data_IF_529932713113
#
_entry.id   IF_529932713113
#
_cell.length_a   1.000
_cell.length_b   1.000
_cell.length_c   1.000
_cell.angle_alpha   90.00
_cell.angle_beta   90.00
_cell.angle_gamma   90.00
#
_symmetry.space_group_name_H-M   'P 1'
#
loop_
_entity.id
_entity.type
_entity.pdbx_description
1 polymer ?
#
# COMPACT_ATOMS: atom_id res chain seq x y z
N UNK A 1 9.00 -7.03 -7.38
CA UNK A 1 10.09 -7.94 -8.50
C UNK A 1 11.37 -6.76 -9.26
N UNK A 2 10.78 -5.93 -9.86
CA UNK A 2 11.44 -4.61 -10.29
C UNK A 2 12.49 -4.21 -9.88
N UNK A 3 12.29 -3.58 -8.42
CA UNK A 3 13.48 -2.79 -7.43
C UNK A 3 14.63 -4.02 -7.20
N UNK A 4 14.19 -5.21 -7.32
CA UNK A 4 15.46 -6.44 -7.20
C UNK A 4 15.91 -6.62 -7.87
N UNK A 5 15.48 -6.44 -9.07
CA UNK A 5 15.89 -6.66 -10.71
C UNK A 5 17.04 -5.38 -10.75
N UNK A 6 16.37 -4.38 -10.35
CA UNK A 6 17.56 -2.93 -9.90
C UNK A 6 18.51 -2.99 -9.07
N UNK A 7 18.37 -3.82 -8.32
CA UNK A 7 19.47 -4.10 -7.31
C UNK A 7 20.44 -5.41 -8.08
N UNK A 8 20.11 -6.22 -8.63
CA UNK A 8 21.14 -6.78 -9.07
C UNK A 8 21.79 -7.11 -10.20
N UNK A 9 20.76 -5.98 -10.77
CA UNK A 9 21.27 -5.89 -12.31
C UNK A 9 22.61 -5.41 -12.82
N UNK A 10 23.39 -3.97 -11.67
CA UNK A 10 24.64 -3.86 -11.41
C UNK A 10 25.48 -4.90 -11.15
N UNK A 11 25.03 -5.81 -10.60
CA UNK A 11 25.81 -6.90 -9.96
C UNK A 11 26.15 -7.79 -11.49
N UNK A 12 24.98 -8.11 -12.15
CA UNK A 12 25.15 -9.00 -12.89
C UNK A 12 25.31 -8.18 -14.53
N UNK A 13 26.33 -7.20 -14.52
CA UNK A 13 27.18 -6.03 -15.09
C UNK A 13 26.34 -5.51 -15.94
N UNK A 14 24.95 -5.47 -15.72
CA UNK A 14 24.17 -4.30 -16.42
C UNK A 14 24.12 -3.27 -16.00
N UNK A 15 24.63 -2.11 -16.83
CA UNK A 15 25.03 -0.96 -16.62
C UNK A 15 24.18 0.22 -17.48
N UNK A 16 23.37 -0.35 -18.42
CA UNK A 16 22.45 0.36 -18.99
C UNK A 16 21.74 1.53 -18.02
N UNK A 17 21.64 2.91 -18.73
CA UNK A 17 20.76 4.38 -18.60
C UNK A 17 19.92 4.30 -18.94
N UNK A 18 18.62 3.77 -18.51
CA UNK A 18 17.33 3.58 -19.03
C UNK A 18 16.74 4.92 -18.64
N UNK A 19 16.30 5.74 -19.78
CA UNK A 19 16.03 7.37 -20.04
C UNK A 19 14.91 7.46 -19.32
N UNK A 20 14.99 9.22 -19.16
CA UNK A 20 13.70 9.60 -18.36
C UNK A 20 12.70 9.89 -18.98
N UNK A 21 12.04 8.67 -20.10
CA UNK A 21 10.43 9.26 -21.14
C UNK A 21 9.18 9.63 -20.12
N UNK A 22 9.00 10.46 -19.53
CA UNK A 22 8.35 11.09 -18.79
C UNK A 22 6.48 10.34 -18.92
N UNK A 23 6.46 9.72 -20.09
CA UNK A 23 5.38 9.24 -20.71
C UNK A 23 4.57 8.17 -19.64
N UNK A 24 6.18 7.32 -18.87
CA UNK A 24 5.63 5.98 -18.22
C UNK A 24 5.53 6.20 -16.85
N UNK A 25 5.52 7.60 -16.40
CA UNK A 25 5.24 7.87 -15.00
C UNK A 25 7.22 7.87 -14.56
N UNK A 26 8.00 8.22 -15.02
CA UNK A 26 9.22 8.48 -15.28
C UNK A 26 9.29 9.72 -13.81
N UNK A 27 10.15 8.84 -13.09
CA UNK A 27 10.76 9.59 -11.91
C UNK A 27 11.89 9.60 -11.65
N UNK A 28 13.23 9.93 -10.89
CA UNK A 28 14.46 9.14 -10.39
C UNK A 28 14.31 8.41 -9.44
N UNK A 29 13.28 7.64 -9.09
CA UNK A 29 13.23 6.72 -8.43
C UNK A 29 12.25 5.46 -9.16
N UNK A 30 12.01 5.50 -10.60
CA UNK A 30 11.55 4.80 -11.69
C UNK A 30 12.36 4.28 -12.72
N UNK A 31 13.43 4.22 -12.66
CA UNK A 31 14.38 3.97 -13.94
C UNK A 31 14.28 3.13 -14.70
N UNK A 32 13.45 2.40 -14.50
CA UNK A 32 12.59 1.56 -15.81
C UNK A 32 12.11 1.73 -16.50
N UNK A 33 11.54 3.11 -16.40
CA UNK A 33 10.15 3.17 -17.04
C UNK A 33 9.32 2.44 -17.57
N UNK A 34 8.57 1.46 -16.27
CA UNK A 34 7.51 0.52 -17.02
C UNK A 34 6.86 1.61 -16.35
N UNK A 35 5.31 0.25 -16.65
CA UNK A 35 3.82 0.55 -15.96
C UNK A 35 3.87 0.71 -14.61
N UNK A 36 5.13 1.45 -13.89
CA UNK A 36 5.06 0.59 -12.59
C UNK A 36 3.32 0.80 -11.54
N UNK A 37 2.97 2.02 -12.33
CA UNK A 37 1.81 1.89 -11.27
C UNK A 37 0.57 1.31 -11.74
N UNK A 38 0.96 0.37 -12.72
CA UNK A 38 -0.04 -0.57 -13.11
C UNK A 38 0.70 -2.23 -12.76
N UNK A 39 1.54 -2.89 -12.86
CA UNK A 39 2.23 -3.77 -13.13
C UNK A 39 1.87 -4.48 -11.97
N UNK A 40 1.94 -3.46 -10.76
CA UNK A 40 2.38 -4.36 -9.59
C UNK A 40 0.74 -5.04 -9.22
N UNK A 41 -0.18 -3.97 -9.24
CA UNK A 41 -1.97 -3.98 -8.92
C UNK A 41 -2.56 -5.26 -9.88
N UNK A 42 -2.25 -4.98 -10.57
CA UNK A 42 -3.09 -6.46 -11.42
C UNK A 42 -2.33 -7.70 -10.82
N UNK A 43 -1.58 -7.80 -10.47
CA UNK A 43 -0.98 -9.09 -9.34
C UNK A 43 -1.77 -9.34 -8.44
N UNK A 44 -2.10 -8.41 -7.09
CA UNK A 44 -3.29 -8.09 -6.17
C UNK A 44 -4.60 -8.54 -6.57
N UNK A 45 -4.76 -8.09 -7.51
CA UNK A 45 -6.34 -8.11 -8.23
C UNK A 45 -6.64 -9.68 -8.57
N UNK A 46 -5.45 -10.41 -9.04
CA UNK A 46 -5.44 -11.96 -9.73
C UNK A 46 -5.22 -12.75 -8.41
N UNK A 47 -4.43 -12.38 -7.23
CA UNK A 47 -4.45 -13.13 -5.89
C UNK A 47 -5.96 -12.73 -5.03
N UNK A 48 -6.40 -11.49 -4.89
CA UNK A 48 -7.68 -11.61 -4.70
C UNK A 48 -8.84 -12.13 -5.11
N UNK A 49 -9.13 -11.95 -6.67
CA UNK A 49 -9.64 -12.69 -7.23
C UNK A 49 -9.57 -14.55 -6.80
N UNK A 50 -8.40 -15.05 -6.77
CA UNK A 50 -8.13 -16.40 -6.55
C UNK A 50 -8.04 -16.88 -5.08
N UNK A 51 -7.74 -15.99 -4.01
CA UNK A 51 -8.82 -16.11 -2.61
C UNK A 51 -9.87 -15.91 -2.67
N UNK A 52 -10.68 -15.41 -3.22
CA UNK A 52 -12.37 -15.56 -3.24
C UNK A 52 -12.75 -16.89 -3.63
N UNK A 53 -11.99 -17.20 -4.99
CA UNK A 53 -12.86 -18.38 -5.38
C UNK A 53 -12.67 -19.09 -4.70
N UNK A 54 -11.32 -19.39 -4.21
CA UNK A 54 -10.33 -20.78 -3.41
C UNK A 54 -10.30 -20.33 -2.00
N UNK A 55 -10.78 -20.04 -1.27
CA UNK A 55 -10.81 -19.73 0.06
C UNK A 55 -10.10 -20.88 0.98
N UNK A 56 -8.88 -20.53 1.70
CA UNK A 56 -8.34 -21.64 2.11
C UNK A 56 -9.12 -22.18 3.33
N UNK A 57 -9.20 -23.69 2.97
CA UNK A 57 -9.96 -24.83 4.22
C UNK A 57 -8.87 -24.66 5.22
N UNK A 58 -8.10 -23.82 5.84
CA UNK A 58 -7.41 -24.00 6.91
C UNK A 58 -8.44 -24.01 8.22
N UNK A 59 -7.72 -24.83 9.44
CA UNK A 59 -8.01 -24.34 10.88
C UNK A 59 -7.70 -22.91 11.39
N UNK A 60 -8.49 -22.50 11.89
CA UNK A 60 -8.19 -21.19 12.77
C UNK A 60 -6.64 -21.53 13.06
N UNK A 61 -6.32 -22.48 13.71
CA UNK A 61 -5.06 -22.58 14.20
C UNK A 61 -3.72 -22.75 13.02
N UNK A 62 -4.23 -23.35 11.98
CA UNK A 62 -3.26 -23.07 10.80
C UNK A 62 -3.11 -21.79 10.54
N UNK A 63 -4.85 -21.24 10.24
CA UNK A 63 -4.50 -19.87 9.91
C UNK A 63 -3.53 -19.27 10.34
N UNK A 64 -3.66 -18.95 11.23
CA UNK A 64 -2.50 -17.74 12.25
C UNK A 64 -1.36 -18.27 12.42
N UNK A 65 -0.81 -19.93 12.64
CA UNK A 65 -0.08 -20.29 12.06
C UNK A 65 1.13 -19.59 10.92
N UNK A 66 0.33 -19.73 9.81
CA UNK A 66 0.53 -19.68 8.44
C UNK A 66 0.95 -17.83 8.65
N UNK A 67 -0.13 -17.63 8.86
CA UNK A 67 -0.62 -15.53 8.60
C UNK A 67 0.11 -14.70 9.39
N UNK A 68 0.17 -14.74 10.79
CA UNK A 68 0.83 -14.44 11.57
C UNK A 68 2.76 -13.98 11.08
N UNK A 69 2.92 -15.33 11.33
CA UNK A 69 4.81 -15.53 11.09
C UNK A 69 5.27 -14.69 9.68
N UNK A 70 4.09 -14.78 8.41
CA UNK A 70 4.39 -14.17 7.35
C UNK A 70 4.09 -12.95 7.30
N UNK A 71 3.54 -12.31 8.04
CA UNK A 71 3.24 -10.92 8.50
C UNK A 71 4.02 -10.37 9.20
N UNK A 72 4.51 -11.08 9.67
CA UNK A 72 5.76 -10.28 10.76
C UNK A 72 6.78 -10.45 9.49
N UNK A 73 7.06 -11.28 9.37
CA UNK A 73 8.21 -11.44 8.15
C UNK A 73 8.71 -10.61 7.29
N UNK A 74 7.43 -10.45 6.93
CA UNK A 74 6.55 -9.44 5.91
C UNK A 74 7.23 -7.46 6.28
N UNK A 75 6.51 -7.22 8.16
CA UNK A 75 6.79 -6.05 8.54
C UNK A 75 8.39 -5.96 8.98
N UNK A 76 8.92 -7.11 9.45
CA UNK A 76 10.38 -7.04 9.94
C UNK A 76 11.42 -6.53 8.63
N UNK A 77 10.91 -6.94 7.40
CA UNK A 77 11.74 -6.88 6.61
C UNK A 77 11.75 -5.32 5.92
N UNK A 78 10.60 -4.67 5.78
CA UNK A 78 10.14 -3.40 5.85
C UNK A 78 10.76 -2.54 7.05
N UNK A 79 10.27 -2.62 8.16
CA UNK A 79 10.98 -1.91 9.00
C UNK A 79 12.39 -1.99 9.15
N UNK A 80 12.91 -3.08 8.93
CA UNK A 80 14.69 -3.70 9.40
C UNK A 80 15.37 -2.33 7.87
N UNK A 81 14.75 -2.91 7.08
CA UNK A 81 15.24 -2.49 5.66
C UNK A 81 15.43 -1.21 5.44
N UNK A 82 14.23 -0.74 5.87
CA UNK A 82 14.30 0.95 6.01
C UNK A 82 15.33 1.50 7.02
N UNK A 83 15.65 1.24 8.05
CA UNK A 83 16.47 1.68 8.90
C UNK A 83 17.68 1.44 8.24
N UNK A 84 18.17 -0.41 7.61
CA UNK A 84 19.71 -0.40 7.40
C UNK A 84 19.80 0.73 6.36
N UNK A 85 18.65 0.66 5.14
CA UNK A 85 18.91 1.48 3.95
C UNK A 85 19.46 3.18 4.24
N UNK A 86 18.84 3.79 5.46
CA UNK A 86 18.89 4.46 5.91
C UNK A 86 20.01 5.13 6.41
N UNK A 87 21.02 4.11 7.05
CA UNK A 87 21.69 4.09 7.86
C UNK A 87 22.93 4.25 6.62
N UNK A 88 23.10 3.61 5.74
CA UNK A 88 24.11 3.06 5.24
C UNK A 88 24.09 3.49 3.69
N UNK A 89 23.00 4.12 3.38
CA UNK A 89 22.58 5.01 1.79
C UNK A 89 21.73 6.14 2.39
N UNK A 90 22.40 6.67 2.80
CA UNK A 90 21.29 7.86 3.18
C UNK A 90 21.02 8.91 2.03
N UNK A 91 19.86 8.85 1.38
CA UNK A 91 19.56 10.12 0.58
C UNK A 91 19.32 9.22 -0.56
N UNK A 92 19.44 7.71 -0.93
CA UNK A 92 19.75 7.07 -1.64
C UNK A 92 17.85 6.49 -1.97
N UNK A 93 17.26 7.15 -2.88
CA UNK A 93 15.27 6.83 -2.68
C UNK A 93 15.42 5.34 -3.39
N UNK A 94 16.46 5.37 -4.67
CA UNK A 94 16.64 3.84 -4.82
C UNK A 94 16.33 2.64 -4.94
N UNK A 95 17.68 3.10 -3.35
CA UNK A 95 17.64 1.70 -2.25
C UNK A 95 16.84 1.50 -1.06
N UNK A 96 16.03 2.89 -1.22
CA UNK A 96 14.88 2.83 -0.21
C UNK A 96 13.54 2.30 -1.01
N UNK A 97 13.37 1.74 -1.97
CA UNK A 97 12.01 1.80 -2.98
C UNK A 97 12.32 0.10 -2.63
N UNK A 98 12.98 -0.21 -2.47
CA UNK A 98 13.36 -1.88 -2.63
C UNK A 98 11.95 -2.19 -1.13
N UNK A 99 11.97 -1.54 -0.39
CA UNK A 99 11.86 -2.08 1.00
C UNK A 99 10.40 -0.96 1.20
N UNK A 100 10.00 -0.27 0.41
CA UNK A 100 9.07 0.69 0.11
C UNK A 100 8.00 0.17 -0.76
N UNK A 101 8.24 -0.68 -1.58
CA UNK A 101 7.71 -0.51 -3.11
C UNK A 101 6.54 -1.27 -2.93
N UNK A 102 5.08 -0.71 -2.95
CA UNK A 102 3.87 -0.81 -2.26
C UNK A 102 3.18 -2.62 -3.11
N UNK A 103 4.18 -2.95 -4.26
CA UNK A 103 4.28 -4.37 -5.13
C UNK A 103 5.07 -5.35 -4.76
N UNK A 104 6.32 -5.13 -3.70
CA UNK A 104 7.12 -5.58 -2.92
C UNK A 104 7.22 -7.06 -2.65
N UNK A 105 7.78 -7.69 -2.76
CA UNK A 105 7.34 -9.39 -1.98
C UNK A 105 7.32 -8.87 -0.22
N UNK A 106 7.95 -7.89 0.49
CA UNK A 106 7.51 -7.79 2.14
C UNK A 106 5.85 -6.84 2.11
N UNK A 107 5.72 -6.23 1.28
CA UNK A 107 4.01 -5.77 1.00
C UNK A 107 3.25 -7.04 1.08
N UNK A 108 3.63 -8.08 -0.05
CA UNK A 108 2.67 -8.92 -0.71
C UNK A 108 2.67 -10.19 0.78
N UNK A 109 4.15 -10.16 1.34
CA UNK A 109 3.52 -11.10 3.00
C UNK A 109 2.83 -10.86 3.68
N UNK A 110 2.69 -8.95 4.22
CA UNK A 110 1.89 -8.43 4.81
C UNK A 110 0.44 -8.70 4.40
N UNK A 111 -0.12 -8.35 3.13
CA UNK A 111 -1.27 -8.37 2.19
C UNK A 111 -1.93 -9.37 2.54
N UNK A 112 -1.55 -10.58 1.63
CA UNK A 112 -1.94 -12.33 1.82
C UNK A 112 -2.33 -12.70 3.01
N UNK A 113 -1.41 -12.07 3.95
CA UNK A 113 -1.93 -12.46 5.35
C UNK A 113 -3.21 -11.88 5.65
N UNK A 114 -3.38 -10.77 5.67
CA UNK A 114 -4.11 -9.91 6.45
C UNK A 114 -5.27 -10.22 5.40
N UNK A 115 -5.84 -10.40 4.19
CA UNK A 115 -6.79 -10.61 3.58
C UNK A 115 -7.69 -12.01 3.78
N UNK A 116 -6.12 -13.26 3.91
CA UNK A 116 -6.59 -14.49 4.24
C UNK A 116 -7.68 -14.61 5.47
N UNK A 117 -7.00 -13.56 6.69
CA UNK A 117 -7.66 -13.40 8.15
C UNK A 117 -9.14 -12.53 7.78
N UNK A 118 -9.18 -11.50 7.37
CA UNK A 118 -10.56 -11.32 7.38
C UNK A 118 -11.87 -11.38 6.63
N UNK A 119 -11.06 -12.12 5.37
CA UNK A 119 -11.93 -12.92 4.76
C UNK A 119 -12.60 -14.30 5.56
N UNK A 120 -11.50 -14.84 6.54
CA UNK A 120 -12.27 -15.70 7.55
C UNK A 120 -13.01 -15.29 8.91
N UNK A 121 -12.37 -14.34 9.22
CA UNK A 121 -13.40 -13.80 10.56
C UNK A 121 -14.47 -12.63 9.84
N UNK A 122 -14.33 -12.44 8.35
CA UNK A 122 -16.08 -11.55 8.14
C UNK A 122 -16.91 -12.65 7.43
N UNK A 123 -16.81 -13.67 7.50
CA UNK A 123 -17.98 -14.93 7.12
C UNK A 123 -19.28 -14.38 6.94
N UNK A 124 -19.67 -13.35 7.62
CA UNK A 124 -20.98 -13.00 7.61
C UNK A 124 -20.63 -11.23 7.16
N UNK A 125 -21.80 -10.80 6.14
CA UNK A 125 -21.74 -9.75 5.42
C UNK A 125 -22.45 -8.92 6.43
N UNK A 126 -21.21 -7.38 6.85
CA UNK A 126 -22.16 -6.31 7.99
C UNK A 126 -22.69 -5.23 7.04
N UNK A 127 -23.33 -4.82 7.00
CA UNK A 127 -24.34 -3.62 6.40
C UNK A 127 -22.95 -2.66 6.47
N UNK A 128 -22.39 -2.24 7.48
CA UNK A 128 -21.44 -0.81 7.56
C UNK A 128 -20.36 -1.03 6.51
N UNK A 129 -19.81 -2.40 6.66
CA UNK A 129 -18.20 -2.71 5.97
C UNK A 129 -18.85 -3.30 4.49
N UNK A 130 -19.99 -2.97 4.15
CA UNK A 130 -20.72 -3.23 3.02
C UNK A 130 -20.84 -1.42 2.52
N UNK A 131 -21.04 -0.76 3.12
CA UNK A 131 -21.13 0.90 2.66
C UNK A 131 -19.49 0.99 2.75
N UNK A 132 -18.64 0.89 3.67
CA UNK A 132 -17.61 1.06 3.84
C UNK A 132 -16.57 0.82 2.14
N UNK A 133 -17.24 -0.23 2.15
CA UNK A 133 -16.36 -1.08 0.52
C UNK A 133 -16.94 -0.55 -0.42
N UNK A 134 -17.93 0.15 -0.55
CA UNK A 134 -18.59 0.54 -1.92
C UNK A 134 -17.95 2.56 -1.70
N UNK A 135 -17.49 2.88 -1.02
CA UNK A 135 -16.59 4.25 -0.71
C UNK A 135 -15.29 4.24 -1.10
N UNK A 136 -14.97 2.77 -0.82
CA UNK A 136 -13.35 2.49 -0.88
C UNK A 136 -12.72 3.42 -2.50
N UNK A 137 -13.42 2.74 -3.06
CA UNK A 137 -12.56 3.90 -4.83
C UNK A 137 -12.36 5.23 -4.48
N UNK A 138 -13.59 6.15 -4.16
CA UNK A 138 -13.42 7.23 -3.97
C UNK A 138 -12.41 7.82 -2.83
N UNK A 139 -12.65 7.32 -1.75
CA UNK A 139 -11.60 7.08 -0.16
C UNK A 139 -10.13 7.40 -1.33
N UNK A 140 -9.99 6.25 -1.71
CA UNK A 140 -8.48 5.98 -2.76
C UNK A 140 -8.05 7.33 -3.47
N UNK A 141 -9.44 7.67 -4.41
CA UNK A 141 -9.07 8.42 -4.82
C UNK A 141 -8.57 10.21 -4.50
N UNK A 142 -9.16 10.34 -3.31
CA UNK A 142 -9.36 11.73 -2.55
C UNK A 142 -8.02 11.86 -1.49
N UNK A 143 -8.07 10.60 -1.14
CA UNK A 143 -7.38 10.65 0.11
C UNK A 143 -5.34 11.55 0.19
N UNK A 144 -5.41 11.41 -0.48
CA UNK A 144 -3.58 12.02 -1.21
C UNK A 144 -4.09 13.80 -1.25
N UNK A 145 -4.80 14.27 -1.26
CA UNK A 145 -5.07 15.69 -0.53
C UNK A 145 -5.54 15.89 0.50
N UNK A 146 -6.14 14.95 1.55
CA UNK A 146 -6.74 15.34 2.66
C UNK A 146 -5.03 14.79 3.93
N UNK A 147 -3.77 13.82 3.30
CA UNK A 147 -3.03 13.22 3.73
C UNK A 147 -1.82 14.50 3.58
N UNK A 148 -1.96 14.98 2.54
CA UNK A 148 -1.51 16.57 2.73
C UNK A 148 -2.10 17.73 3.64
N UNK A 149 -3.05 18.02 3.42
CA UNK A 149 -3.37 18.54 4.26
C UNK A 149 -3.21 18.36 6.24
N UNK A 150 -3.64 17.08 6.29
CA UNK A 150 -3.48 16.72 7.54
C UNK A 150 -1.99 17.21 8.15
N UNK A 151 -1.33 16.60 7.34
CA UNK A 151 0.31 16.60 7.48
C UNK A 151 0.81 18.04 7.75
N UNK A 152 0.22 19.27 7.08
CA UNK A 152 0.43 20.51 7.06
C UNK A 152 -0.43 21.21 8.42
N UNK A 153 -1.31 20.50 8.98
CA UNK A 153 -2.09 21.07 9.81
C UNK A 153 -1.06 20.00 11.54
N UNK A 154 -1.22 18.83 11.14
CA UNK A 154 -0.07 18.31 12.14
C UNK A 154 1.42 18.96 12.66
N UNK A 155 1.82 19.48 11.13
CA UNK A 155 3.35 19.84 11.86
C UNK A 155 3.24 20.87 12.55
N UNK A 156 2.28 21.51 12.72
CA UNK A 156 2.44 23.06 13.53
C UNK A 156 1.85 22.59 14.78
N UNK A 157 1.78 21.37 15.55
CA UNK A 157 1.95 20.97 16.72
C UNK A 157 3.61 20.35 17.07
N UNK A 158 4.01 21.57 17.60
CA UNK A 158 5.87 21.13 17.76
C UNK A 158 5.85 19.78 19.10
N UNK A 159 5.74 19.26 19.73
CA UNK A 159 5.82 18.45 20.79
C UNK A 159 5.25 16.85 20.41
N UNK A 160 4.50 17.10 19.44
CA UNK A 160 3.84 15.38 19.38
C UNK A 160 5.03 14.56 18.52
N UNK A 161 5.22 13.40 19.23
CA UNK A 161 5.99 12.38 18.61
C UNK A 161 5.58 11.72 17.55
N UNK A 162 6.25 11.08 16.42
CA UNK A 162 6.42 10.66 14.95
C UNK A 162 5.09 9.62 15.23
N UNK A 163 5.36 8.55 16.78
CA UNK A 163 4.28 7.63 16.28
C UNK A 163 2.97 7.95 16.73
N UNK A 164 2.89 9.62 17.25
CA UNK A 164 1.61 9.80 17.24
C UNK A 164 0.57 10.47 16.04
N UNK A 165 1.87 11.31 15.30
CA UNK A 165 1.71 12.43 14.21
C UNK A 165 1.24 11.16 13.13
N UNK A 166 1.93 10.18 12.83
CA UNK A 166 1.50 9.37 11.72
C UNK A 166 -0.24 8.56 12.02
N UNK A 167 -0.30 7.98 12.79
CA UNK A 167 -1.61 7.68 12.95
C UNK A 167 -2.57 8.72 12.69
N UNK A 168 -2.57 9.80 13.56
CA UNK A 168 -3.48 11.32 13.59
C UNK A 168 -3.82 11.48 12.17
N UNK A 169 -2.79 11.64 11.51
CA UNK A 169 -2.75 12.09 10.08
C UNK A 169 -3.76 10.94 9.46
N UNK A 170 -2.84 9.78 9.45
CA UNK A 170 -3.78 8.62 8.40
C UNK A 170 -5.18 8.41 9.03
N UNK A 171 -5.74 8.67 10.38
CA UNK A 171 -6.88 8.28 10.73
C UNK A 171 -7.89 9.44 10.43
N UNK A 172 -7.12 10.73 10.33
CA UNK A 172 -7.97 11.90 9.90
C UNK A 172 -8.35 12.53 8.68
N UNK A 173 -7.50 11.47 8.02
CA UNK A 173 -7.47 11.44 6.05
C UNK A 173 -8.19 10.58 6.10
N UNK A 174 -8.34 9.83 6.19
CA UNK A 174 -9.62 8.49 6.58
C UNK A 174 -10.19 9.16 6.47
N UNK A 175 -11.13 9.25 7.92
CA UNK A 175 -12.08 10.09 8.04
C UNK A 175 -12.99 11.23 7.68
N UNK A 176 -12.18 12.11 6.96
CA UNK A 176 -12.56 13.16 6.45
C UNK A 176 -12.21 12.64 4.46
N UNK A 177 -11.66 11.62 4.39
CA UNK A 177 -12.10 11.34 2.36
C UNK A 177 -13.21 10.36 2.96
N UNK A 178 -13.76 9.70 3.91
CA UNK A 178 -14.83 9.14 3.80
C UNK A 178 -15.72 9.94 3.80
N UNK A 179 -15.90 10.45 4.48
CA UNK A 179 -16.95 11.88 5.20
C UNK A 179 -17.44 12.67 2.97
N UNK A 180 -16.45 12.73 2.87
CA UNK A 180 -16.46 13.48 1.46
C UNK A 180 -17.07 12.92 0.44
N UNK A 181 -16.66 11.08 0.61
CA UNK A 181 -17.39 10.50 -0.36
C UNK A 181 -18.75 10.15 -0.17
N UNK A 182 -19.15 9.77 1.14
CA UNK A 182 -20.23 10.05 1.66
C UNK A 182 -21.48 11.16 1.41
N UNK A 183 -20.79 12.41 1.22
CA UNK A 183 -21.67 12.99 0.89
C UNK A 183 -21.76 13.04 -0.51
N UNK A 184 -20.84 12.87 -1.42
CA UNK A 184 -20.68 13.10 -2.93
C UNK A 184 -21.97 11.50 -3.32
N UNK A 185 -21.51 10.55 -2.62
CA UNK A 185 -22.67 9.30 -2.98
C UNK A 185 -23.81 10.14 -2.15
N UNK A 186 -24.54 11.15 -1.70
CA UNK A 186 -25.87 11.66 -1.94
C UNK A 186 -26.73 12.18 -3.57
N UNK A 187 -25.28 12.68 -4.49
CA UNK A 187 -26.20 13.29 -5.65
C UNK A 187 -26.15 12.10 -6.84
N UNK A 188 -26.59 12.02 -7.52
CA UNK A 188 -26.58 11.06 -8.53
C UNK A 188 -25.69 11.45 -9.82
N UNK A 189 -25.13 12.61 -9.60
CA UNK A 189 -23.87 13.25 -10.69
C UNK A 189 -22.75 12.48 -9.91
N UNK A 190 -22.34 13.30 -8.94
CA UNK A 190 -20.86 12.85 -8.24
C UNK A 190 -20.77 11.47 -7.48
N UNK A 191 -22.23 10.42 -7.25
CA UNK A 191 -22.28 8.95 -6.98
C UNK A 191 -21.15 8.44 -7.97
N UNK A 192 -21.75 8.41 -8.92
CA UNK A 192 -21.10 8.00 -10.88
C UNK A 192 -19.67 7.93 -10.84
N UNK A 193 -18.89 9.10 -10.15
CA UNK A 193 -17.75 9.43 -9.65
C UNK A 193 -16.86 8.56 -8.67
N UNK A 194 -17.62 8.02 -8.09
CA UNK A 194 -17.02 7.49 -6.44
C UNK A 194 -17.39 6.20 -6.53
N UNK A 195 -18.34 5.56 -7.15
CA UNK A 195 -18.71 3.86 -6.92
C UNK A 195 -18.53 3.82 -8.22
#
# INVERSE_FOLDING_TARGET
LLPYVKMLAPALGYTGNYGNTGLYGVCDWNEFGTFYYVSGFAGYLVLAFYLVKFPPAWSWRKTLAVCLPTFLAGYLVTGLGYVVMQKHFPGNYAYLEIVWYFAGINVFMMTAPVFILVQKAAARPRAWLSRLASATFGIYLCHFIFVQAGYDLVQRIPELPALARIPLIACGAFAVSWAVVWLMQRWSVTRRLVE
#
